data_IF_329428184832
#
_entry.id   IF_329428184832
#
_cell.length_a   1.000
_cell.length_b   1.000
_cell.length_c   1.000
_cell.angle_alpha   90.00
_cell.angle_beta   90.00
_cell.angle_gamma   90.00
#
_symmetry.space_group_name_H-M   'P 1'
#
loop_
_entity.id
_entity.type
_entity.pdbx_description
1 polymer ?
#
# COMPACT_ATOMS: atom_id res chain seq x y z
N UNK A 1 -25.33 13.11 -3.50
CA UNK A 1 -24.60 11.97 -2.30
C UNK A 1 -23.34 11.46 -2.81
N UNK A 2 -22.05 11.97 -2.76
CA UNK A 2 -20.91 11.41 -3.16
C UNK A 2 -20.77 10.43 -2.41
N UNK A 3 -20.74 8.71 -2.34
CA UNK A 3 -20.52 7.69 -2.17
C UNK A 3 -18.60 7.21 -2.27
N UNK A 4 -18.04 7.06 -1.14
CA UNK A 4 -16.67 7.02 -1.17
C UNK A 4 -16.27 6.03 -0.60
N UNK A 5 -15.22 5.13 -1.32
CA UNK A 5 -15.12 3.52 0.37
C UNK A 5 -13.75 3.98 0.04
N UNK A 6 -13.13 3.54 1.17
CA UNK A 6 -11.50 3.42 1.15
C UNK A 6 -11.17 2.28 1.48
N UNK A 7 -9.69 2.07 1.16
CA UNK A 7 -9.89 0.67 1.36
C UNK A 7 -8.21 1.14 2.30
N UNK A 8 -8.28 0.40 3.35
CA UNK A 8 -6.92 0.34 4.39
C UNK A 8 -6.34 -1.10 4.65
N UNK A 9 -5.04 -0.88 3.51
CA UNK A 9 -4.10 -2.52 3.62
C UNK A 9 -3.93 -3.36 5.13
N UNK A 10 -3.86 -2.14 6.58
CA UNK A 10 -4.23 -2.69 8.02
C UNK A 10 -4.82 -2.56 8.76
N UNK A 11 -5.62 -3.55 9.87
CA UNK A 11 -6.53 -3.41 10.54
C UNK A 11 -5.88 -2.54 11.74
N UNK A 12 -5.04 -2.04 11.92
CA UNK A 12 -4.25 -0.71 12.95
C UNK A 12 -4.53 0.85 12.11
N UNK A 13 -4.45 0.69 10.50
CA UNK A 13 -5.13 2.00 9.84
C UNK A 13 -6.74 1.99 10.10
N UNK A 14 -7.64 1.30 9.84
CA UNK A 14 -9.02 1.06 10.06
C UNK A 14 -9.11 2.13 11.10
N UNK A 15 -9.36 2.35 12.40
CA UNK A 15 -9.65 3.03 13.13
C UNK A 15 -9.20 4.98 13.23
N UNK A 16 -8.42 4.82 12.73
CA UNK A 16 -7.69 6.27 12.37
C UNK A 16 -7.99 6.93 11.20
N UNK A 17 -8.68 5.94 10.61
CA UNK A 17 -8.89 6.57 9.25
C UNK A 17 -10.25 7.20 9.44
N UNK A 18 -10.50 5.91 9.81
CA UNK A 18 -12.31 5.90 10.13
C UNK A 18 -12.61 7.59 11.15
N UNK A 19 -11.88 7.89 12.06
CA UNK A 19 -12.02 8.76 12.87
C UNK A 19 -11.78 10.14 11.84
N UNK A 20 -11.19 10.03 11.15
CA UNK A 20 -10.12 11.11 9.74
C UNK A 20 -11.68 11.43 8.58
N UNK A 21 -12.21 10.46 8.41
CA UNK A 21 -13.61 9.89 7.72
C UNK A 21 -14.75 11.04 8.11
N UNK A 22 -15.14 10.67 9.31
CA UNK A 22 -16.01 11.06 9.68
C UNK A 22 -16.37 12.96 9.94
N UNK A 23 -14.94 13.11 10.03
CA UNK A 23 -15.18 14.91 9.86
C UNK A 23 -15.02 15.19 8.33
N UNK A 24 -15.24 14.66 7.58
CA UNK A 24 -15.13 14.88 6.15
C UNK A 24 -16.78 14.47 5.64
N UNK A 25 -18.02 13.66 6.18
CA UNK A 25 -18.72 13.08 6.05
C UNK A 25 -19.84 14.23 6.31
N UNK A 26 -20.88 14.41 5.33
CA UNK A 26 -21.51 15.52 5.56
C UNK A 26 -22.91 14.74 4.69
N UNK A 27 -24.18 15.82 4.33
CA UNK A 27 -25.50 15.49 3.44
C UNK A 27 -24.96 14.94 1.92
N UNK A 28 -23.80 15.31 1.43
CA UNK A 28 -23.21 15.61 0.40
C UNK A 28 -22.21 14.52 0.11
N UNK A 29 -21.49 14.17 1.03
CA UNK A 29 -20.78 13.02 1.25
C UNK A 29 -20.68 11.77 2.16
N UNK A 30 -20.65 10.73 1.75
CA UNK A 30 -20.62 9.60 2.15
C UNK A 30 -19.38 8.82 2.53
N UNK A 31 -18.80 8.09 3.75
CA UNK A 31 -17.24 7.82 3.70
C UNK A 31 -16.93 6.39 4.05
N UNK A 32 -16.93 5.46 3.06
CA UNK A 32 -16.66 3.86 3.80
C UNK A 32 -15.53 3.86 3.96
N UNK A 33 -14.82 3.53 5.38
CA UNK A 33 -13.66 2.30 5.19
C UNK A 33 -13.45 1.39 5.96
N UNK A 34 -12.88 0.60 4.95
CA UNK A 34 -12.94 -0.69 4.83
C UNK A 34 -11.48 -1.52 5.38
N UNK A 35 -11.41 -2.52 6.51
CA UNK A 35 -10.10 -3.36 5.93
C UNK A 35 -10.29 -4.30 5.16
N UNK A 36 -9.29 -4.18 3.84
CA UNK A 36 -9.50 -5.32 3.15
C UNK A 36 -7.81 -5.25 2.39
N UNK A 37 -7.27 -6.27 1.92
CA UNK A 37 -6.02 -6.57 1.44
C UNK A 37 -6.11 -7.90 0.17
N UNK A 38 -6.52 -7.01 -1.02
CA UNK A 38 -6.23 -8.03 -2.00
C UNK A 38 -7.76 -9.00 -2.38
N UNK A 39 -8.59 -8.79 -1.53
CA UNK A 39 -9.95 -9.81 -2.07
C UNK A 39 -10.85 -9.27 -2.62
N UNK A 40 -11.17 -10.73 -3.27
CA UNK A 40 -12.28 -10.25 -5.04
C UNK A 40 -13.53 -10.36 -4.21
N UNK A 41 -13.83 -10.42 -2.54
CA UNK A 41 -15.26 -10.36 -2.27
C UNK A 41 -15.72 -9.25 -1.95
N UNK A 42 -15.37 -7.89 -2.21
CA UNK A 42 -16.00 -6.53 -2.09
C UNK A 42 -16.34 -6.54 -3.25
N UNK A 43 -15.85 -6.88 -4.69
CA UNK A 43 -15.81 -6.18 -5.83
C UNK A 43 -17.16 -6.13 -6.06
N UNK A 44 -17.99 -7.10 -5.66
CA UNK A 44 -19.45 -7.02 -6.07
C UNK A 44 -19.86 -5.37 -5.67
N UNK A 45 -19.52 -4.98 -4.41
CA UNK A 45 -20.38 -3.50 -4.10
C UNK A 45 -19.74 -2.52 -4.61
N UNK A 46 -18.89 -2.42 -5.26
CA UNK A 46 -18.47 -0.90 -6.07
C UNK A 46 -19.00 -0.38 -6.59
N UNK A 47 -19.83 -1.15 -7.33
CA UNK A 47 -20.99 -0.30 -8.23
C UNK A 47 -21.57 0.68 -7.38
N UNK A 48 -21.87 0.60 -5.87
CA UNK A 48 -22.21 1.18 -5.00
C UNK A 48 -21.61 2.94 -4.97
N UNK A 49 -20.81 2.78 -5.26
CA UNK A 49 -19.88 3.81 -4.92
C UNK A 49 -18.74 4.86 -5.88
N UNK A 50 -19.33 6.23 -5.99
CA UNK A 50 -18.68 7.38 -7.15
C UNK A 50 -17.41 7.40 -7.35
N UNK A 51 -16.24 6.97 -5.95
CA UNK A 51 -15.33 7.43 -5.72
C UNK A 51 -14.43 6.40 -4.94
N UNK A 52 -13.34 5.40 -5.26
CA UNK A 52 -12.57 3.80 -5.16
C UNK A 52 -11.70 4.75 -4.88
N UNK A 53 -11.16 4.85 -3.23
CA UNK A 53 -9.60 5.00 -2.69
C UNK A 53 -9.01 3.74 -2.50
N UNK A 54 -8.11 3.52 -2.94
CA UNK A 54 -7.23 2.33 -2.41
C UNK A 54 -5.53 2.58 -2.51
N UNK A 55 -4.74 1.79 -2.07
CA UNK A 55 -3.15 1.46 -2.60
C UNK A 55 -2.62 0.10 -2.81
N UNK A 56 -1.43 0.64 -3.09
CA UNK A 56 -0.53 -1.01 -3.62
C UNK A 56 -1.56 -2.17 -4.85
N UNK A 57 -1.49 -3.20 -4.03
CA UNK A 57 -1.94 -4.41 -4.68
C UNK A 57 -3.79 -4.47 -4.67
N UNK A 58 -3.93 -3.64 -3.46
CA UNK A 58 -5.99 -3.37 -3.89
C UNK A 58 -5.73 -2.56 -5.19
N UNK A 59 -5.01 -1.32 -4.88
CA UNK A 59 -5.30 -0.36 -5.93
C UNK A 59 -5.40 -0.89 -7.73
N UNK A 60 -4.35 -1.59 -8.01
CA UNK A 60 -4.21 -2.64 -9.20
C UNK A 60 -5.15 -3.62 -9.28
N UNK A 61 -5.50 -4.63 -8.58
CA UNK A 61 -6.74 -5.67 -8.58
C UNK A 61 -8.23 -4.55 -8.91
N UNK A 62 -8.49 -3.58 -8.45
CA UNK A 62 -9.52 -2.62 -8.31
C UNK A 62 -9.39 -2.39 -10.08
N UNK A 63 -7.90 -1.75 -10.66
CA UNK A 63 -8.22 -0.97 -12.00
C UNK A 63 -8.17 -2.11 -12.57
N UNK A 64 -7.59 -3.26 -12.63
CA UNK A 64 -7.95 -4.68 -13.48
C UNK A 64 -9.40 -5.08 -13.80
N UNK A 65 -9.86 -4.85 -12.93
CA UNK A 65 -11.48 -5.56 -12.78
C UNK A 65 -12.59 -4.16 -13.16
N UNK A 66 -12.16 -3.35 -12.79
CA UNK A 66 -12.94 -1.52 -13.37
C UNK A 66 -12.40 -0.69 -13.75
N UNK A 67 -11.92 -0.87 -14.91
CA UNK A 67 -11.03 0.60 -15.63
C UNK A 67 -11.62 1.46 -15.76
N UNK A 68 -13.48 1.59 -16.21
CA UNK A 68 -13.90 2.38 -16.06
C UNK A 68 -14.34 3.52 -14.90
N UNK A 69 -14.36 2.41 -13.67
CA UNK A 69 -14.46 3.32 -12.18
C UNK A 69 -13.43 4.83 -11.88
N UNK A 70 -13.64 5.66 -11.35
CA UNK A 70 -13.01 6.75 -10.74
C UNK A 70 -11.81 6.06 -9.18
N UNK A 71 -10.80 5.72 -9.71
CA UNK A 71 -10.01 5.10 -8.83
C UNK A 71 -8.59 6.01 -8.25
N UNK A 72 -9.10 6.59 -7.15
CA UNK A 72 -7.56 7.16 -6.49
C UNK A 72 -6.58 6.54 -6.07
N UNK A 73 -5.62 6.46 -6.35
CA UNK A 73 -4.38 5.88 -5.43
C UNK A 73 -4.01 6.59 -4.44
N UNK A 74 -3.74 5.92 -3.12
CA UNK A 74 -3.03 6.81 -2.35
C UNK A 74 -1.67 5.94 -2.66
N UNK A 75 -0.72 6.85 -3.18
CA UNK A 75 0.82 6.52 -2.64
C UNK A 75 1.17 6.39 -1.19
N UNK A 76 2.46 5.71 -1.45
CA UNK A 76 3.87 5.91 -0.33
C UNK A 76 4.12 7.39 -0.40
N UNK A 77 4.16 8.20 0.38
CA UNK A 77 5.02 9.05 1.02
C UNK A 77 6.65 8.41 0.82
N UNK A 78 7.35 9.11 0.49
CA UNK A 78 8.63 8.79 0.24
C UNK A 78 9.42 8.83 1.53
N UNK A 79 8.71 9.89 2.56
CA UNK A 79 9.16 9.76 3.87
C UNK A 79 8.95 8.48 4.70
N UNK A 80 7.92 7.85 4.43
CA UNK A 80 7.74 7.12 5.14
C UNK A 80 8.66 5.79 5.23
N UNK A 81 9.11 5.71 4.02
CA UNK A 81 10.14 4.87 3.55
C UNK A 81 11.31 4.95 3.63
N UNK A 82 11.74 6.49 3.90
CA UNK A 82 13.26 6.70 4.71
C UNK A 82 13.07 6.48 6.06
N UNK A 83 11.89 7.09 7.12
CA UNK A 83 11.70 6.44 8.25
C UNK A 83 11.95 5.00 8.45
N UNK A 84 11.20 4.45 7.56
CA UNK A 84 11.50 2.67 7.85
C UNK A 84 12.65 1.86 7.58
N UNK A 85 13.50 2.42 6.77
CA UNK A 85 15.17 2.42 6.52
C UNK A 85 15.72 2.83 7.43
N UNK A 86 15.55 3.68 7.99
CA UNK A 86 16.20 4.39 9.48
C UNK A 86 15.57 3.70 10.97
N UNK A 87 14.44 3.40 11.04
CA UNK A 87 14.17 2.62 11.84
C UNK A 87 14.98 0.82 11.67
N UNK A 88 14.80 0.62 10.55
CA UNK A 88 15.88 -1.26 10.21
C UNK A 88 17.01 -0.68 10.83
N UNK A 89 17.83 0.06 9.82
CA UNK A 89 19.12 0.47 10.49
C UNK A 89 19.79 0.74 11.94
N UNK A 90 18.99 1.09 12.48
CA UNK A 90 18.94 1.66 13.97
C UNK A 90 18.77 0.49 14.73
N UNK A 91 17.81 -0.14 14.40
CA UNK A 91 17.81 -1.22 15.55
C UNK A 91 18.15 -2.56 15.05
N UNK A 92 18.84 -3.19 14.09
CA UNK A 92 18.66 -4.08 13.69
C UNK A 92 20.73 -3.94 12.93
N UNK A 93 20.87 -3.33 12.28
CA UNK A 93 22.58 -3.00 11.95
C UNK A 93 22.24 -3.75 10.79
N UNK A 94 21.64 -3.78 9.87
CA UNK A 94 21.90 -4.99 8.87
C UNK A 94 22.50 -4.57 7.68
N UNK A 95 23.32 -5.75 7.00
CA UNK A 95 24.37 -5.26 5.85
C UNK A 95 23.24 -5.58 4.72
N UNK A 96 22.16 -5.93 4.85
CA UNK A 96 21.37 -6.44 3.57
C UNK A 96 19.70 -6.14 4.07
N UNK A 97 19.38 -5.25 3.16
CA UNK A 97 17.57 -5.25 3.27
C UNK A 97 17.26 -5.51 2.17
N UNK A 98 16.04 -6.38 2.16
CA UNK A 98 14.83 -6.81 0.84
C UNK A 98 13.57 -6.08 1.34
N UNK A 99 13.61 -5.20 0.55
CA UNK A 99 12.18 -4.52 -0.22
C UNK A 99 11.00 -5.29 -0.92
N UNK A 100 9.83 -5.56 0.14
CA UNK A 100 8.78 -6.15 -0.76
C UNK A 100 8.07 -5.42 -1.03
N UNK A 101 7.96 -4.97 -2.19
CA UNK A 101 7.03 -3.76 -2.42
C UNK A 101 6.54 -3.83 -3.88
N UNK A 102 5.60 -3.25 -4.36
CA UNK A 102 5.11 -3.40 -5.97
C UNK A 102 5.76 -2.44 -6.75
N UNK A 103 6.02 -2.18 -7.80
CA UNK A 103 7.27 -1.88 -8.78
C UNK A 103 6.68 0.03 -8.75
N UNK A 104 7.16 0.43 -8.21
CA UNK A 104 7.16 1.85 -8.22
C UNK A 104 8.18 2.12 -7.71
N UNK A 105 8.71 2.96 -9.48
CA UNK A 105 10.23 3.81 -9.55
C UNK A 105 11.45 3.61 -8.43
N UNK A 106 11.39 3.14 -7.47
CA UNK A 106 12.15 2.69 -6.41
C UNK A 106 13.71 2.61 -6.98
N UNK A 107 13.53 1.59 -8.11
CA UNK A 107 15.56 1.17 -9.03
C UNK A 107 15.81 2.42 -8.80
N UNK A 108 15.21 3.53 -9.90
CA UNK A 108 15.76 4.87 -9.86
C UNK A 108 16.47 5.72 -8.33
N UNK A 109 15.83 4.86 -7.50
CA UNK A 109 16.70 5.43 -6.16
C UNK A 109 16.88 4.39 -5.10
N UNK A 110 17.50 3.71 -6.09
CA UNK A 110 18.15 2.24 -4.89
C UNK A 110 19.22 2.98 -4.17
N UNK A 111 20.61 3.88 -5.17
CA UNK A 111 21.60 3.88 -5.08
C UNK A 111 21.12 4.56 -3.21
N UNK A 112 21.00 5.73 -3.76
CA UNK A 112 20.26 7.01 -2.69
C UNK A 112 19.74 6.59 -1.17
N UNK A 113 18.85 5.19 -1.32
CA UNK A 113 18.45 4.80 -0.28
C UNK A 113 19.85 3.64 0.39
N UNK A 114 20.20 2.69 -0.64
CA UNK A 114 21.69 2.33 0.04
C UNK A 114 22.28 3.09 0.68
N UNK A 115 23.02 4.63 0.38
CA UNK A 115 23.63 5.51 1.25
C UNK A 115 22.88 5.67 2.48
N UNK A 116 21.74 5.82 2.35
CA UNK A 116 21.34 6.54 3.43
C UNK A 116 21.08 5.31 4.29
N UNK A 117 20.67 3.84 4.08
CA UNK A 117 20.64 3.21 4.91
C UNK A 117 22.07 2.43 5.53
N UNK A 118 23.21 2.69 4.85
CA UNK A 118 24.30 2.14 5.29
C UNK A 118 24.00 0.45 4.92
N UNK A 119 23.02 0.21 4.16
CA UNK A 119 22.95 -1.21 3.82
C UNK A 119 22.38 -1.83 2.24
N UNK A 120 22.95 -2.99 1.55
CA UNK A 120 22.11 -3.17 0.36
C UNK A 120 21.16 -3.31 0.30
N UNK A 121 20.32 -2.92 -0.59
CA UNK A 121 18.78 -2.68 -0.56
C UNK A 121 18.89 -4.01 -1.98
N UNK A 122 18.21 -5.28 -1.83
CA UNK A 122 17.49 -5.98 -3.02
C UNK A 122 15.80 -5.50 -2.57
N UNK A 123 15.08 -5.33 -4.20
CA UNK A 123 14.18 -5.22 -4.85
C UNK A 123 13.33 -6.64 -5.22
N UNK A 124 12.09 -6.79 -4.45
CA UNK A 124 11.20 -7.70 -4.42
C UNK A 124 9.74 -7.60 -4.86
N UNK A 125 9.94 -7.60 -6.28
CA UNK A 125 8.28 -7.21 -6.65
C UNK A 125 6.97 -7.93 -5.99
N UNK A 126 6.16 -7.12 -5.74
CA UNK A 126 4.81 -7.57 -4.83
C UNK A 126 3.63 -7.31 -5.79
N UNK A 127 3.19 -7.69 -6.78
CA UNK A 127 1.10 -7.55 -7.52
C UNK A 127 0.17 -7.78 -6.55
N UNK A 128 -0.10 -9.18 -5.85
CA UNK A 128 -1.07 -9.97 -5.42
C UNK A 128 -0.29 -10.71 -3.73
N UNK A 129 -1.22 -11.26 -3.52
CA UNK A 129 -0.88 -11.95 -2.44
C UNK A 129 0.11 -13.52 -2.52
N UNK A 130 0.16 -13.56 -3.26
CA UNK A 130 0.91 -15.02 -3.62
C UNK A 130 2.35 -14.02 -4.01
N UNK A 131 2.80 -13.41 -4.97
CA UNK A 131 3.66 -12.62 -5.14
C UNK A 131 4.66 -11.79 -4.02
N UNK A 132 3.51 -11.70 -3.00
CA UNK A 132 4.01 -11.55 -1.60
C UNK A 132 4.78 -12.07 -0.63
N UNK A 133 3.73 -12.99 -0.75
CA UNK A 133 5.03 -14.72 -0.15
C UNK A 133 5.98 -15.24 -0.35
N UNK A 134 6.09 -14.82 -2.09
CA UNK A 134 7.10 -15.47 -2.59
C UNK A 134 8.22 -14.47 -2.48
N UNK A 135 8.03 -13.47 -2.98
CA UNK A 135 9.29 -11.78 -2.34
C UNK A 135 9.37 -12.13 -1.42
N UNK A 136 8.60 -12.41 0.10
CA UNK A 136 9.22 -12.98 1.62
C UNK A 136 10.00 -13.78 1.40
N UNK A 137 9.86 -14.95 1.07
CA UNK A 137 10.64 -16.38 1.22
C UNK A 137 11.60 -16.26 0.26
N UNK A 138 11.91 -15.95 -0.64
CA UNK A 138 13.22 -15.02 -1.45
C UNK A 138 13.93 -14.39 -1.07
N UNK A 139 13.64 -13.43 -0.08
CA UNK A 139 14.11 -12.52 0.15
C UNK A 139 15.13 -13.35 2.25
N UNK A 140 14.01 -14.22 2.19
CA UNK A 140 15.17 -14.72 3.55
C UNK A 140 16.05 -16.34 2.90
N UNK A 141 15.67 -16.33 1.84
CA UNK A 141 16.68 -17.25 1.11
C UNK A 141 17.97 -16.65 0.73
N UNK A 142 17.96 -15.43 0.26
CA UNK A 142 19.09 -14.57 -0.03
C UNK A 142 19.61 -13.83 0.94
N UNK A 143 18.89 -14.15 2.35
CA UNK A 143 20.09 -13.42 3.67
C UNK A 143 20.02 -12.20 3.81
#
# INVERSE_FOLDING_TARGET
MVRIIVFVPSPDMLKPVQQQAAEWENDEISINVVHRFGTPEILYQLDNYDVIVARGITYNKICNIYPEKHITRLRFDGMDLVEALFQCRNTYHPHHIGLCLGRDRLQDLLPELEELSDARISLYDVQDEESARDAVNACLRDG
#
